data_IF_078327754742
#
_entry.id   IF_078327754742
#
_cell.length_a   1.000
_cell.length_b   1.000
_cell.length_c   1.000
_cell.angle_alpha   90.00
_cell.angle_beta   90.00
_cell.angle_gamma   90.00
#
_symmetry.space_group_name_H-M   'P 1'
#
loop_
_entity.id
_entity.type
_entity.pdbx_description
1 polymer ?
#
# COMPACT_ATOMS: atom_id res chain seq x y z
N UNK A 1 -8.15 7.89 -5.06
CA UNK A 1 -8.67 6.43 -3.81
C UNK A 1 -9.68 6.25 -4.32
N UNK A 2 -9.71 5.00 -4.41
CA UNK A 2 -10.91 4.67 -4.91
C UNK A 2 -12.10 4.25 -3.40
N UNK A 3 -10.94 3.98 -2.10
CA UNK A 3 -11.62 3.48 -0.95
C UNK A 3 -11.52 4.46 0.62
N UNK A 4 -11.58 5.90 0.15
CA UNK A 4 -11.10 6.86 1.34
C UNK A 4 -12.84 6.68 2.36
N UNK A 5 -12.12 7.05 3.17
CA UNK A 5 -12.99 6.72 4.17
C UNK A 5 -13.88 7.32 4.32
N UNK A 6 -13.39 8.94 3.71
CA UNK A 6 -14.30 10.32 3.42
C UNK A 6 -15.50 10.27 2.93
N UNK A 7 -15.41 9.49 1.93
CA UNK A 7 -16.55 9.43 0.51
C UNK A 7 -17.50 8.27 1.08
N UNK A 8 -18.46 8.86 1.93
CA UNK A 8 -19.46 8.16 3.07
C UNK A 8 -20.64 8.16 1.44
N UNK A 9 -20.38 9.00 0.96
CA UNK A 9 -22.01 9.66 -0.05
C UNK A 9 -21.81 8.81 -1.30
N UNK A 10 -20.63 8.11 -1.64
CA UNK A 10 -20.48 7.48 -2.97
C UNK A 10 -21.19 6.35 -3.22
N UNK A 11 -22.62 6.46 -4.49
CA UNK A 11 -23.39 5.41 -4.53
C UNK A 11 -22.79 3.82 -4.76
N UNK A 12 -21.86 3.82 -4.81
CA UNK A 12 -21.12 2.81 -5.81
C UNK A 12 -20.30 1.97 -4.31
N UNK A 13 -20.37 2.91 -3.20
CA UNK A 13 -19.93 2.31 -1.94
C UNK A 13 -19.96 0.91 -1.13
N UNK A 14 -21.41 0.96 -1.18
CA UNK A 14 -22.39 -0.23 -0.95
C UNK A 14 -22.12 -1.49 -1.85
N UNK A 15 -22.19 -1.30 -2.71
CA UNK A 15 -21.01 -2.57 -4.02
C UNK A 15 -20.03 -2.95 -4.42
N UNK A 16 -19.03 -1.75 -3.68
CA UNK A 16 -17.71 -2.21 -3.03
C UNK A 16 -18.04 -3.18 -1.94
N UNK A 17 -18.72 -2.70 -0.62
CA UNK A 17 -18.82 -3.20 0.56
C UNK A 17 -19.10 -4.64 0.57
N UNK A 18 -20.24 -4.71 -0.40
CA UNK A 18 -20.91 -6.57 -1.03
C UNK A 18 -19.83 -7.11 -1.34
N UNK A 19 -19.73 -6.72 -2.58
CA UNK A 19 -18.00 -7.37 -2.77
C UNK A 19 -17.04 -8.01 -1.81
N UNK A 20 -16.45 -6.70 -1.18
CA UNK A 20 -15.45 -7.41 -0.31
C UNK A 20 -15.95 -8.58 0.74
N UNK A 21 -17.49 -8.13 1.15
CA UNK A 21 -17.95 -9.25 1.66
C UNK A 21 -18.03 -10.52 1.54
N UNK A 22 -17.63 -10.65 0.21
CA UNK A 22 -18.33 -12.09 -0.50
C UNK A 22 -17.27 -12.36 -1.65
N UNK A 23 -16.25 -11.98 -1.85
CA UNK A 23 -15.01 -11.80 -2.51
C UNK A 23 -14.34 -13.50 -2.62
N UNK A 24 -14.27 -13.94 -1.63
CA UNK A 24 -13.65 -15.08 -1.13
C UNK A 24 -15.05 -16.40 -1.71
N UNK A 25 -16.21 -15.83 -1.52
CA UNK A 25 -17.08 -17.05 -2.36
C UNK A 25 -17.39 -16.93 -3.36
N UNK A 26 -16.67 -15.73 -4.50
CA UNK A 26 -16.82 -15.59 -5.25
C UNK A 26 -15.10 -15.98 -6.61
N UNK A 27 -14.64 -16.93 -5.32
CA UNK A 27 -12.84 -17.31 -5.89
C UNK A 27 -11.93 -16.06 -6.21
N UNK A 28 -12.15 -15.02 -5.40
CA UNK A 28 -11.06 -13.96 -5.48
C UNK A 28 -10.32 -13.62 -4.29
N UNK A 29 -9.01 -13.79 -5.07
CA UNK A 29 -7.77 -13.26 -3.89
C UNK A 29 -7.96 -11.51 -4.00
N UNK A 30 -7.95 -10.64 -3.14
CA UNK A 30 -8.16 -8.98 -3.29
C UNK A 30 -6.78 -8.68 -2.36
N UNK A 31 -5.93 -8.04 -3.15
CA UNK A 31 -5.04 -6.91 -2.58
C UNK A 31 -5.11 -5.52 -2.31
N UNK A 32 -5.22 -5.03 -1.18
CA UNK A 32 -4.86 -3.92 -1.30
C UNK A 32 -3.97 -3.12 -1.17
N UNK A 33 -3.24 -2.09 -1.34
CA UNK A 33 -2.27 -1.49 -1.59
C UNK A 33 -2.44 0.36 -1.00
N UNK A 34 -2.19 0.38 0.02
CA UNK A 34 -2.15 1.90 0.51
C UNK A 34 -0.55 2.30 1.00
N UNK A 35 -0.71 3.25 1.65
CA UNK A 35 0.15 4.38 2.75
C UNK A 35 -0.08 3.69 4.12
N UNK A 36 -1.49 3.85 4.43
CA UNK A 36 -2.15 4.15 5.74
C UNK A 36 -3.17 3.28 5.95
N UNK A 37 -3.72 2.29 6.53
CA UNK A 37 -4.83 1.27 6.57
C UNK A 37 -5.83 2.38 7.12
N UNK A 38 -5.66 3.50 7.88
CA UNK A 38 -6.73 4.14 8.13
C UNK A 38 -7.28 5.02 7.24
N UNK A 39 -6.75 4.99 5.93
CA UNK A 39 -7.17 6.00 5.00
C UNK A 39 -8.29 5.17 4.75
N UNK A 40 -8.44 3.82 4.38
CA UNK A 40 -9.63 2.76 3.92
C UNK A 40 -10.89 3.01 4.47
N UNK A 41 -11.74 2.77 3.82
CA UNK A 41 -13.23 3.04 4.61
C UNK A 41 -13.33 2.03 5.72
N UNK A 42 -13.62 1.73 6.55
CA UNK A 42 -13.86 1.32 7.82
C UNK A 42 -14.46 -0.20 7.83
N UNK A 43 -15.26 -0.04 6.80
CA UNK A 43 -16.13 -1.32 6.24
C UNK A 43 -15.20 -2.26 5.74
N UNK A 44 -15.01 -1.69 4.65
CA UNK A 44 -13.61 -2.88 4.17
C UNK A 44 -12.47 -2.91 5.00
N UNK A 45 -12.12 -2.21 5.95
CA UNK A 45 -10.90 -2.60 7.14
C UNK A 45 -11.31 -3.80 7.76
N UNK A 46 -12.63 -3.66 8.04
CA UNK A 46 -12.80 -4.56 8.57
C UNK A 46 -12.77 -6.25 8.33
N UNK A 47 -13.22 -6.12 7.16
CA UNK A 47 -13.00 -7.51 6.25
C UNK A 47 -11.57 -7.92 5.71
N UNK A 48 -10.23 -6.78 6.36
CA UNK A 48 -9.21 -7.49 6.20
C UNK A 48 -8.47 -8.42 6.74
N UNK A 49 -7.83 -9.65 6.51
CA UNK A 49 -7.20 -11.20 7.34
C UNK A 49 -6.21 -10.74 7.91
N UNK A 50 -5.24 -10.30 6.40
CA UNK A 50 -3.83 -10.02 6.50
C UNK A 50 -3.23 -8.48 6.29
N UNK A 51 -2.25 -8.20 7.11
CA UNK A 51 -1.97 -6.86 6.60
C UNK A 51 -0.63 -6.91 6.68
N UNK A 52 0.27 -6.69 5.75
CA UNK A 52 1.83 -6.70 5.57
C UNK A 52 2.42 -5.70 5.50
N UNK A 53 2.99 -4.50 6.59
CA UNK A 53 3.31 -3.82 6.89
C UNK A 53 5.01 -3.91 6.48
N UNK A 54 5.37 -2.60 5.42
CA UNK A 54 6.76 -2.74 4.89
C UNK A 54 7.29 -1.24 5.42
N UNK A 55 8.43 -2.21 6.23
CA UNK A 55 9.32 -0.67 6.61
C UNK A 55 10.81 -0.78 6.12
N UNK A 56 11.50 0.60 6.10
CA UNK A 56 12.90 0.70 5.93
C UNK A 56 13.57 0.39 7.38
N UNK A 57 14.78 -0.46 7.48
CA UNK A 57 15.51 -0.34 8.80
C UNK A 57 15.60 0.02 9.13
N UNK A 58 16.27 1.37 8.63
CA UNK A 58 17.07 2.47 8.81
C UNK A 58 16.02 2.95 9.97
N UNK A 59 14.79 3.30 9.99
CA UNK A 59 13.68 4.04 10.70
C UNK A 59 13.48 3.70 11.99
N UNK A 60 14.18 2.25 12.60
CA UNK A 60 14.35 2.01 13.56
C UNK A 60 15.22 2.08 14.72
N UNK A 61 16.15 3.30 13.90
CA UNK A 61 17.00 4.21 14.64
C UNK A 61 17.91 3.00 15.07
N UNK A 62 18.96 3.63 16.18
CA UNK A 62 20.45 2.91 16.04
C UNK A 62 20.29 1.37 15.93
N UNK A 63 18.86 1.06 16.54
CA UNK A 63 18.99 -0.76 16.65
C UNK A 63 18.77 -1.35 15.12
N UNK A 64 17.90 -0.54 14.34
CA UNK A 64 17.91 -0.60 12.51
C UNK A 64 19.05 -0.52 12.09
N UNK A 65 20.18 0.30 12.47
CA UNK A 65 21.51 0.34 11.26
C UNK A 65 22.16 -0.97 12.15
N UNK A 66 22.06 -1.16 13.42
CA UNK A 66 23.03 -2.54 13.59
C UNK A 66 22.09 -3.98 13.15
N UNK A 67 20.73 -4.05 12.86
CA UNK A 67 20.32 -4.85 12.30
C UNK A 67 20.77 -4.74 10.88
N UNK A 68 20.60 -3.70 10.42
CA UNK A 68 20.68 -3.91 8.53
C UNK A 68 22.60 -4.56 8.29
N UNK A 69 23.23 -3.86 9.02
CA UNK A 69 24.44 -4.28 8.90
C UNK A 69 24.51 -5.53 9.40
N UNK A 70 23.82 -6.45 10.08
CA UNK A 70 24.61 -7.75 10.50
C UNK A 70 23.58 -8.67 9.57
N UNK A 71 22.54 -8.67 9.17
CA UNK A 71 21.71 -9.28 8.19
C UNK A 71 22.00 -8.93 6.80
N UNK A 72 22.35 -7.49 6.39
CA UNK A 72 22.57 -7.18 4.53
C UNK A 72 21.12 -7.01 4.26
N UNK A 73 20.71 -6.94 4.95
CA UNK A 73 18.80 -6.41 4.15
C UNK A 73 18.53 -5.13 4.39
N UNK A 74 17.77 -4.75 3.54
CA UNK A 74 17.31 -3.09 3.98
C UNK A 74 15.88 -2.89 4.61
N UNK A 75 15.19 -4.10 4.02
CA UNK A 75 13.48 -3.60 4.64
C UNK A 75 12.90 -4.99 5.26
N UNK A 76 11.89 -4.52 6.07
CA UNK A 76 11.35 -5.72 6.71
C UNK A 76 9.80 -5.22 6.08
N UNK A 77 9.21 -6.76 6.12
CA UNK A 77 7.99 -7.47 6.31
C UNK A 77 7.23 -7.87 6.83
N UNK A 78 6.32 -6.72 8.19
CA UNK A 78 5.78 -7.56 9.32
C UNK A 78 4.42 -8.22 8.63
N UNK A 79 4.44 -9.85 8.98
CA UNK A 79 2.71 -9.92 8.84
C UNK A 79 2.01 -10.19 10.21
N UNK A 80 0.98 -9.36 9.95
CA UNK A 80 -0.02 -9.62 10.80
C UNK A 80 -1.45 -10.10 10.70
N UNK A 81 -1.95 -10.80 11.27
CA UNK A 81 -2.74 -11.20 11.22
C UNK A 81 -4.12 -10.04 12.21
N UNK A 82 -4.89 -9.41 10.91
CA UNK A 82 -5.26 -8.16 11.31
C UNK A 82 -6.36 -8.27 12.61
N UNK A 83 -8.07 -8.94 12.40
CA UNK A 83 -8.67 -9.42 13.20
C UNK A 83 -8.29 -8.73 14.40
N UNK A 84 -7.25 -9.67 15.13
CA UNK A 84 -6.75 -9.86 16.51
C UNK A 84 -5.63 -8.59 16.68
N UNK A 85 -4.78 -8.09 15.70
CA UNK A 85 -3.68 -7.43 15.44
C UNK A 85 -2.36 -8.20 16.02
N UNK A 86 -2.71 -10.08 15.69
CA UNK A 86 -1.08 -10.69 15.92
C UNK A 86 -0.23 -10.28 14.96
N UNK A 87 1.01 -10.27 15.46
CA UNK A 87 2.20 -10.20 14.40
C UNK A 87 2.85 -11.65 14.38
N UNK A 88 2.68 -12.28 13.25
CA UNK A 88 2.77 -13.77 12.45
C UNK A 88 4.05 -14.20 12.37
N UNK A 89 4.32 -13.02 11.76
CA UNK A 89 6.12 -13.30 11.40
C UNK A 89 6.50 -12.33 10.64
N UNK A 90 8.00 -11.95 10.40
CA UNK A 90 8.40 -10.95 9.96
C UNK A 90 9.77 -12.04 8.50
N UNK A 91 9.62 -10.71 7.64
CA UNK A 91 10.56 -11.09 6.42
C UNK A 91 11.43 -10.06 6.09
N UNK A 92 12.92 -10.54 6.01
CA UNK A 92 13.80 -9.33 5.44
C UNK A 92 14.26 -9.71 4.09
N UNK A 93 14.46 -8.28 3.21
CA UNK A 93 14.64 -8.38 2.12
C UNK A 93 15.45 -7.22 1.80
N UNK A 94 15.91 -7.04 0.10
CA UNK A 94 16.70 -6.19 0.12
C UNK A 94 16.07 -5.51 -1.24
N UNK A 95 16.06 -4.64 -2.02
CA UNK A 95 15.36 -4.24 -2.99
C UNK A 95 16.61 -4.70 -4.28
N UNK A 96 16.68 -4.87 -5.40
CA UNK A 96 17.44 -5.56 -6.60
C UNK A 96 17.40 -4.12 -7.33
N UNK A 97 18.30 -3.35 -7.26
CA UNK A 97 18.87 -2.56 -8.19
C UNK A 97 17.88 -1.85 -9.38
N UNK A 98 18.38 -3.36 -9.79
CA UNK A 98 17.25 -3.14 -11.40
C UNK A 98 16.24 -2.70 -10.96
N UNK A 99 15.34 -3.36 -9.99
CA UNK A 99 13.87 -3.33 -10.21
C UNK A 99 13.21 -1.66 -9.66
N UNK A 100 14.55 -1.13 -9.06
CA UNK A 100 14.30 -0.07 -8.69
C UNK A 100 14.70 0.84 -9.54
N UNK A 101 15.64 1.21 -10.66
CA UNK A 101 15.99 1.84 -11.32
C UNK A 101 14.83 1.82 -12.93
N UNK A 102 13.63 0.78 -12.56
CA UNK A 102 12.89 0.03 -13.88
C UNK A 102 11.45 1.27 -12.97
N UNK A 103 11.55 2.03 -12.07
CA UNK A 103 10.37 2.46 -11.52
C UNK A 103 10.59 3.94 -11.53
N UNK A 104 9.66 4.55 -12.18
CA UNK A 104 10.07 6.11 -12.45
C UNK A 104 9.18 6.79 -11.72
N UNK A 105 9.36 7.45 -9.98
CA UNK A 105 8.32 8.22 -9.25
C UNK A 105 7.57 9.04 -9.70
N UNK A 106 7.89 10.11 -10.65
CA UNK A 106 7.64 11.07 -11.39
C UNK A 106 6.96 11.02 -12.67
N UNK A 107 6.83 10.28 -13.38
CA UNK A 107 6.15 9.78 -14.68
C UNK A 107 4.51 10.68 -14.66
N UNK A 108 3.39 10.47 -13.64
CA UNK A 108 2.46 10.87 -13.38
C UNK A 108 2.52 12.38 -12.81
N UNK A 109 3.79 13.17 -13.03
CA UNK A 109 3.60 14.36 -12.69
C UNK A 109 4.52 15.36 -13.85
N UNK A 110 4.71 14.53 -14.90
CA UNK A 110 5.31 15.14 -16.16
C UNK A 110 4.59 15.06 -17.51
N UNK A 111 3.75 13.81 -17.01
CA UNK A 111 2.10 14.18 -17.97
C UNK A 111 1.39 15.09 -17.78
N UNK A 112 1.10 15.88 -16.29
CA UNK A 112 0.39 16.92 -15.77
C UNK A 112 0.96 18.29 -16.77
N UNK A 113 2.10 18.23 -16.36
CA UNK A 113 3.34 19.58 -17.47
C UNK A 113 2.83 19.70 -18.49
N UNK A 114 3.35 18.31 -19.41
CA UNK A 114 2.59 18.63 -20.72
C UNK A 114 1.44 18.90 -21.19
N UNK A 115 0.51 18.29 -20.03
CA UNK A 115 -1.15 18.83 -20.43
C UNK A 115 -1.40 20.43 -20.59
N UNK A 116 -0.56 21.06 -19.11
CA UNK A 116 -0.57 22.25 -18.80
C UNK A 116 -0.04 23.13 -19.90
N UNK A 117 1.26 22.97 -20.53
CA UNK A 117 1.82 23.57 -21.76
C UNK A 117 1.05 22.94 -23.13
N UNK A 118 0.57 22.40 -23.11
CA UNK A 118 -0.51 22.29 -24.64
C UNK A 118 -1.49 23.00 -24.50
N UNK A 119 -2.23 23.31 -23.59
CA UNK A 119 -3.72 23.69 -23.29
C UNK A 119 -3.31 25.29 -23.33
N UNK A 120 -2.02 26.17 -22.78
CA UNK A 120 -1.42 27.36 -22.60
C UNK A 120 -0.64 27.95 -23.97
N UNK A 121 -0.81 26.89 -24.72
CA UNK A 121 -0.28 27.62 -26.44
C UNK A 121 -1.78 26.77 -26.96
N UNK A 122 -3.02 26.47 -26.99
CA UNK A 122 -4.15 26.44 -27.88
C UNK A 122 -5.31 27.78 -27.65
N UNK A 123 -4.42 28.81 -26.49
CA UNK A 123 -5.14 30.26 -26.27
C UNK A 123 -4.40 30.76 -26.85
#
# INVERSE_FOLDING_TARGET
>A
ILFNSRDYSRKDRSDWVKFFSQHRKLGYDVILITQQDRSLDRQIRGQIEYNYIHRKLTNFGIKGWIIRFLIHKQFVCVHIWYPIKMRMDCEYFSIKKKIADSYDTFSMFDDKEKQEDDESKAI
#
